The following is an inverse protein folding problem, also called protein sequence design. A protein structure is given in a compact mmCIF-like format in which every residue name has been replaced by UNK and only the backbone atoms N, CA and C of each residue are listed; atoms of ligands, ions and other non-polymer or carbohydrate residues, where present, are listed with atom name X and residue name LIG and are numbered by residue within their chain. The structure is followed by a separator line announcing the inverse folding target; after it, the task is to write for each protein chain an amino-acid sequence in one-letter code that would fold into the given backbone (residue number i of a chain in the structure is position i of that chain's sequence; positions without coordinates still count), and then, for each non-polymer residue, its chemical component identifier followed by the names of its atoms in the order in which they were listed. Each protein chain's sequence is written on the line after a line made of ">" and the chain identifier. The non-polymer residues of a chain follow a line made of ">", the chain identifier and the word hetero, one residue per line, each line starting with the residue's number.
data_IF_714636040279
#
_entry.id   IF_714636040279
#
_cell.length_a   1.000
_cell.length_b   1.000
_cell.length_c   1.000
_cell.angle_alpha   90.00
_cell.angle_beta   90.00
_cell.angle_gamma   90.00
#
_symmetry.space_group_name_H-M   'P 1'
#
loop_
_entity.id
_entity.type
_entity.pdbx_description
1 polymer ?
#
# COMPACT_ATOMS: atom_id res chain seq x y z
N UNK A 1 -5.44 -0.73 10.55
CA UNK A 1 -4.98 -1.88 9.24
C UNK A 1 -3.51 -1.91 8.98
N UNK A 2 -2.95 -1.24 8.82
CA UNK A 2 -1.73 -0.05 8.07
C UNK A 2 -0.46 -1.09 9.19
N UNK A 3 -0.72 -0.11 10.57
CA UNK A 3 0.13 -0.11 11.45
C UNK A 3 0.36 -1.73 11.79
N UNK A 4 -0.61 -2.90 11.83
CA UNK A 4 -0.30 -4.21 12.37
C UNK A 4 0.38 -4.99 11.17
N UNK A 5 0.72 -4.49 9.86
CA UNK A 5 1.46 -4.92 8.99
C UNK A 5 2.77 -4.05 8.79
N UNK A 6 2.74 -3.01 9.80
CA UNK A 6 4.15 -2.26 10.02
C UNK A 6 4.99 -3.22 10.97
N UNK A 7 3.85 -3.69 11.75
CA UNK A 7 4.66 -4.14 12.77
C UNK A 7 5.34 -5.76 12.82
N UNK A 8 3.87 -6.35 11.82
CA UNK A 8 4.68 -7.53 11.23
C UNK A 8 5.73 -8.12 10.16
N UNK A 9 5.99 -6.65 9.82
CA UNK A 9 6.90 -6.64 8.86
C UNK A 9 8.46 -5.85 9.33
N UNK A 10 8.14 -6.03 10.60
CA UNK A 10 9.36 -5.25 11.35
C UNK A 10 11.04 -5.79 11.53
N UNK A 11 10.46 -7.20 11.25
CA UNK A 11 11.70 -8.18 11.03
C UNK A 11 11.90 -8.30 9.62
N UNK A 12 11.84 -7.38 8.82
CA UNK A 12 11.52 -8.02 6.88
C UNK A 12 11.20 -8.90 6.34
N UNK A 13 10.32 -9.98 7.12
CA UNK A 13 9.17 -10.96 6.28
C UNK A 13 8.23 -10.65 7.44
N UNK A 14 7.16 -10.49 6.49
CA UNK A 14 5.79 -11.43 6.57
C UNK A 14 5.33 -12.83 6.62
N UNK A 15 5.68 -13.46 8.04
CA UNK A 15 5.03 -14.90 7.92
C UNK A 15 3.68 -15.33 7.21
N UNK A 16 3.59 -16.45 6.86
CA UNK A 16 2.05 -17.17 6.59
C UNK A 16 1.23 -16.94 7.67
N UNK A 17 1.12 -17.19 8.66
CA UNK A 17 0.89 -17.19 10.26
C UNK A 17 0.59 -15.80 10.47
N UNK A 18 1.45 -14.58 10.27
CA UNK A 18 0.99 -13.44 11.07
C UNK A 18 0.08 -13.01 9.29
N UNK A 19 0.34 -13.33 8.04
CA UNK A 19 -0.70 -13.20 7.01
C UNK A 19 -2.13 -13.22 7.46
N UNK A 20 -2.19 -14.80 7.91
CA UNK A 20 -3.60 -15.30 7.92
C UNK A 20 -4.08 -14.58 9.24
N UNK A 21 -3.22 -13.85 10.07
CA UNK A 21 -4.01 -13.57 11.49
C UNK A 21 -4.28 -11.56 11.35
N UNK A 22 -3.92 -11.18 10.14
CA UNK A 22 -4.13 -9.67 9.57
C UNK A 22 -5.26 -9.97 8.84
N UNK A 23 -5.54 -11.15 8.26
CA UNK A 23 -6.76 -10.91 7.16
C UNK A 23 -7.71 -11.80 8.38
N UNK A 24 -7.97 -12.34 9.11
CA UNK A 24 -8.71 -12.26 10.21
C UNK A 24 -9.32 -11.00 11.09
N UNK A 25 -8.31 -10.30 11.42
CA UNK A 25 -8.24 -9.09 11.86
C UNK A 25 -8.96 -8.35 10.72
N UNK A 26 -8.59 -7.97 9.55
CA UNK A 26 -9.32 -7.41 8.38
C UNK A 26 -10.67 -7.60 8.08
N UNK A 27 -11.36 -8.77 8.22
CA UNK A 27 -12.79 -9.24 8.75
C UNK A 27 -13.29 -8.92 9.78
N UNK A 28 -12.43 -9.20 11.22
CA UNK A 28 -13.12 -8.53 12.33
C UNK A 28 -13.72 -6.99 12.01
N UNK A 29 -12.13 -5.93 11.24
CA UNK A 29 -12.80 -4.47 11.06
C UNK A 29 -13.63 -4.14 10.12
N UNK A 30 -14.24 -5.31 9.17
CA UNK A 30 -15.17 -5.04 7.47
C UNK A 30 -14.20 -4.59 7.08
N UNK A 31 -13.21 -4.74 6.18
CA UNK A 31 -12.54 -4.90 5.20
C UNK A 31 -12.48 -5.26 3.92
N UNK A 32 -12.73 -5.06 3.28
CA UNK A 32 -12.92 -5.98 1.89
C UNK A 32 -11.73 -6.52 1.86
N UNK A 33 -11.34 -8.08 1.15
CA UNK A 33 -10.41 -8.60 0.46
C UNK A 33 -9.35 -7.74 -0.25
N UNK A 34 -9.85 -7.44 -1.48
CA UNK A 34 -9.52 -6.12 -2.03
C UNK A 34 -9.05 -4.93 -1.06
N UNK A 35 -9.22 -4.59 -0.41
CA UNK A 35 -8.46 -3.51 0.59
C UNK A 35 -7.33 -4.28 1.76
N UNK A 36 -7.30 -5.46 1.80
CA UNK A 36 -6.05 -6.25 2.83
C UNK A 36 -5.43 -6.32 1.73
N UNK A 37 -5.69 -6.91 0.59
CA UNK A 37 -4.93 -7.24 -0.68
C UNK A 37 -4.08 -5.79 -1.29
N UNK A 38 -4.64 -5.14 -1.53
CA UNK A 38 -4.03 -3.87 -1.58
C UNK A 38 -2.93 -3.34 -0.34
N UNK A 39 -3.25 -3.09 0.64
CA UNK A 39 -3.01 -3.02 1.92
C UNK A 39 -1.80 -3.73 1.74
N UNK A 40 -1.54 -5.32 1.92
CA UNK A 40 -0.48 -6.26 2.22
C UNK A 40 0.75 -6.33 0.62
N UNK A 41 0.01 -5.60 -0.16
CA UNK A 41 0.88 -5.69 -1.19
C UNK A 41 1.78 -4.65 -1.26
N UNK A 42 1.55 -3.30 -0.73
CA UNK A 42 2.39 -2.39 -0.40
C UNK A 42 3.50 -3.01 0.71
N UNK A 43 3.47 -4.07 1.84
CA UNK A 43 4.23 -4.41 2.54
C UNK A 43 5.26 -5.42 1.68
N UNK A 44 4.53 -6.27 0.36
CA UNK A 44 5.38 -7.37 -0.26
C UNK A 44 6.23 -6.39 -1.14
N UNK A 45 6.03 -5.48 -1.63
CA UNK A 45 6.58 -4.97 -2.57
C UNK A 45 8.40 -5.08 -3.17
N UNK A 46 8.97 -5.47 -2.08
CA UNK A 46 10.33 -5.70 -2.17
C UNK A 46 10.71 -6.74 -2.63
N UNK A 47 9.99 -7.71 -3.08
CA UNK A 47 9.79 -8.91 -4.39
C UNK A 47 9.35 -8.32 -5.57
N UNK A 48 10.03 -8.79 -6.17
CA UNK A 48 10.02 -8.59 -8.14
C UNK A 48 8.43 -8.95 -8.25
N UNK A 49 7.45 -9.77 -7.42
CA UNK A 49 6.06 -10.30 -7.70
C UNK A 49 5.09 -9.76 -7.49
N UNK A 50 4.62 -8.17 -7.15
CA UNK A 50 4.20 -7.74 -6.63
C UNK A 50 3.54 -7.05 -7.90
N UNK A 51 2.01 -7.28 -8.25
CA UNK A 51 1.18 -6.64 -9.37
C UNK A 51 1.40 -5.26 -8.83
N UNK A 52 1.72 -4.13 -9.66
CA UNK A 52 1.48 -2.14 -9.38
C UNK A 52 0.03 -2.03 -9.66
N UNK A 53 -0.25 -2.82 -10.23
CA UNK A 53 -2.01 -2.41 -10.22
C UNK A 53 -2.90 -2.58 -8.91
N UNK A 54 -2.50 -3.61 -8.57
CA UNK A 54 -2.43 -4.28 -6.85
C UNK A 54 -2.72 -3.20 -6.15
N UNK A 55 -1.00 -2.68 -6.06
CA UNK A 55 -0.87 -1.75 -5.48
C UNK A 55 -1.39 -0.01 -5.22
N UNK A 56 -1.63 0.20 -6.58
CA UNK A 56 -2.54 1.36 -6.55
C UNK A 56 -4.36 1.24 -6.47
N UNK A 57 -4.52 -0.33 -6.31
CA UNK A 57 -5.78 -0.86 -5.91
C UNK A 57 -6.74 -0.20 -6.63
N UNK A 58 -6.46 -1.08 -8.45
CA UNK A 58 -6.97 -0.66 -9.35
C UNK A 58 -6.85 -1.14 -10.47
N UNK A 59 -7.91 -2.10 -11.39
CA UNK A 59 -6.91 -3.22 -12.43
C UNK A 59 -6.95 -2.68 -13.32
N UNK A 60 -5.82 -3.89 -14.13
CA UNK A 60 -4.91 -4.23 -15.21
C UNK A 60 -5.63 -3.21 -16.47
N UNK A 61 -6.76 -3.36 -16.82
CA UNK A 61 -7.88 -2.65 -17.72
C UNK A 61 -8.04 -0.94 -17.61
N UNK A 62 -7.58 -0.64 -16.09
CA UNK A 62 -7.90 0.93 -15.78
C UNK A 62 -7.31 1.87 -16.85
N UNK A 63 -7.93 3.12 -17.32
CA UNK A 63 -7.14 3.48 -17.75
C UNK A 63 -6.14 4.59 -17.47
N UNK A 64 -5.62 5.25 -18.75
CA UNK A 64 -4.28 6.31 -17.58
C UNK A 64 -4.80 7.33 -16.89
N UNK A 65 -6.08 8.04 -16.97
CA UNK A 65 -6.35 8.84 -16.31
C UNK A 65 -6.76 8.43 -14.79
N UNK A 66 -7.05 7.20 -15.14
CA UNK A 66 -7.53 6.44 -13.70
C UNK A 66 -6.09 6.09 -12.75
N UNK A 67 -5.37 5.75 -13.58
CA UNK A 67 -3.72 5.14 -13.27
C UNK A 67 -3.37 6.41 -12.30
N UNK A 68 -3.41 7.12 -13.18
CA UNK A 68 -2.54 8.57 -12.78
C UNK A 68 -3.49 9.11 -10.84
N UNK A 69 -5.03 9.09 -11.79
CA UNK A 69 -5.79 9.72 -10.33
C UNK A 69 -5.33 8.78 -9.05
N UNK A 70 -5.83 7.09 -9.31
CA UNK A 70 -5.11 6.67 -7.64
C UNK A 70 -3.84 6.96 -7.66
N UNK A 71 -2.79 6.85 -8.53
CA UNK A 71 -1.09 7.95 -7.62
C UNK A 71 -1.97 8.81 -7.04
N UNK A 72 -2.20 9.92 -7.58
CA UNK A 72 -2.29 10.92 -6.77
C UNK A 72 -3.16 11.34 -5.56
N UNK A 73 -3.71 10.40 -5.55
CA UNK A 73 -5.20 9.70 -4.55
C UNK A 73 -4.13 9.24 -2.87
N UNK A 74 -3.42 8.13 -3.38
CA UNK A 74 -2.63 7.45 -2.56
C UNK A 74 -1.44 8.17 -2.29
N UNK A 75 -0.89 8.95 -3.27
CA UNK A 75 0.55 9.76 -2.21
C UNK A 75 -0.25 11.03 -1.51
N UNK A 76 -1.49 11.76 -1.30
CA UNK A 76 -2.13 12.29 -0.54
C UNK A 76 -2.50 11.45 0.53
N UNK A 77 -3.22 10.46 0.69
CA UNK A 77 -3.63 9.89 1.85
C UNK A 77 -2.21 9.34 2.72
N UNK A 78 -1.13 8.81 1.86
CA UNK A 78 -0.20 8.66 2.78
C UNK A 78 1.18 9.38 2.70
N UNK A 79 0.78 11.13 2.58
CA UNK A 79 2.09 11.90 2.91
C UNK A 79 2.38 12.22 4.27
N UNK A 80 3.11 12.71 5.17
CA UNK A 80 3.33 12.69 6.22
C UNK A 80 2.78 13.60 7.02
N UNK A 81 2.51 14.80 6.64
CA UNK A 81 1.78 16.03 6.64
C UNK A 81 0.44 15.69 7.06
N UNK A 82 0.32 14.50 5.75
CA UNK A 82 -1.87 14.48 6.10
C UNK A 82 -1.69 13.44 7.31
N UNK A 83 -0.81 12.60 7.59
CA UNK A 83 -1.05 11.40 8.55
C UNK A 83 -0.26 12.37 9.69
N UNK A 84 -0.16 13.45 10.34
CA UNK A 84 0.64 14.33 11.14
C UNK A 84 -1.03 14.99 11.59
N UNK A 85 -1.56 15.82 10.91
CA UNK A 85 -2.99 16.08 10.45
C UNK A 85 -3.81 15.26 11.43
N UNK A 86 -3.95 14.16 10.68
CA UNK A 86 -5.03 13.14 11.20
C UNK A 86 -4.31 12.58 12.57
N UNK A 87 -3.39 12.70 13.29
CA UNK A 87 -3.21 12.23 14.97
C UNK A 87 -2.16 10.89 14.66
N UNK A 88 -1.74 11.17 13.76
CA UNK A 88 -0.43 10.24 13.44
C UNK A 88 0.83 10.69 14.70
N UNK A 89 1.51 9.76 15.54
CA UNK A 89 2.49 10.60 15.77
C UNK A 89 3.70 10.55 14.73
N UNK A 90 4.62 12.02 15.19
CA UNK A 90 5.55 12.44 14.01
C UNK A 90 6.37 11.08 14.24
N UNK A 91 6.99 10.14 15.29
CA UNK A 91 7.51 9.15 15.10
C UNK A 91 7.26 8.48 14.23
N UNK A 92 5.94 7.97 13.88
CA UNK A 92 5.08 6.80 12.90
C UNK A 92 4.78 8.17 11.84
N UNK A 93 5.26 9.16 11.39
CA UNK A 93 5.33 9.49 10.04
C UNK A 93 6.04 9.05 8.66
N UNK A 94 6.95 8.49 9.51
CA UNK A 94 8.03 7.87 8.58
C UNK A 94 7.22 7.01 8.01
N UNK A 95 6.62 6.55 8.23
CA UNK A 95 5.68 4.86 7.32
C UNK A 95 5.09 5.70 6.19
N UNK A 96 4.35 6.64 6.66
CA UNK A 96 4.07 7.50 5.15
C UNK A 96 5.19 7.62 3.71
N UNK A 97 6.35 8.17 3.90
CA UNK A 97 7.62 8.02 3.24
C UNK A 97 7.55 6.58 2.73
N UNK A 98 7.85 5.23 3.37
CA UNK A 98 7.75 3.73 2.90
C UNK A 98 6.73 4.14 2.20
N UNK A 99 5.26 4.00 2.13
CA UNK A 99 4.35 3.58 1.39
C UNK A 99 4.58 4.94 0.18
N UNK A 100 4.79 5.98 0.29
CA UNK A 100 5.03 6.71 -0.98
C UNK A 100 6.04 6.15 -2.00
N UNK A 101 6.99 5.60 -1.37
CA UNK A 101 8.15 4.85 -2.16
C UNK A 101 7.57 3.69 -2.46
N UNK A 102 6.65 3.43 -2.56
CA UNK A 102 6.07 2.21 -2.65
C UNK A 102 5.16 1.89 -4.07
N UNK A 103 4.29 2.99 -3.59
CA UNK A 103 3.15 3.61 -4.54
C UNK A 103 4.19 4.29 -5.81
N UNK A 104 5.20 5.01 -5.74
CA UNK A 104 6.36 5.41 -6.86
C UNK A 104 6.87 4.32 -7.13
N UNK A 105 7.20 3.04 -7.37
CA UNK A 105 7.21 1.90 -7.67
C UNK A 105 6.76 1.68 -8.38
N UNK A 106 5.20 1.11 -7.92
CA UNK A 106 4.23 0.42 -8.47
C UNK A 106 3.80 1.42 -9.73
N UNK A 107 3.83 2.84 -9.51
CA UNK A 107 3.55 3.63 -10.88
C UNK A 107 4.59 4.15 -11.65
N UNK A 108 5.75 3.75 -11.11
CA UNK A 108 6.77 3.94 -12.51
C UNK A 108 7.09 2.62 -13.51
N UNK A 109 6.48 1.69 -12.69
CA UNK A 109 6.51 0.32 -12.94
C UNK A 109 5.65 0.21 -14.61
N UNK A 110 3.72 0.97 -13.90
CA UNK A 110 2.78 0.69 -14.84
C UNK A 110 3.27 1.93 -15.85
N UNK A 111 3.75 3.12 -16.13
CA UNK A 111 3.77 4.00 -16.35
C UNK A 111 5.04 3.71 -17.93
N UNK A 112 5.83 3.20 -17.18
CA UNK A 112 6.98 2.82 -18.09
C UNK A 112 6.69 1.42 -19.22
N UNK A 113 5.54 0.69 -18.68
CA UNK A 113 4.94 -0.15 -19.45
C UNK A 113 3.91 0.49 -20.30
N UNK A 114 3.22 1.38 -20.01
CA UNK A 114 2.29 2.18 -21.03
C UNK A 114 2.71 3.12 -21.76
N UNK A 115 4.42 3.92 -21.10
CA UNK A 115 4.64 5.37 -21.98
C UNK A 115 4.33 5.76 -21.39
N UNK A 116 3.68 6.48 -20.60
CA UNK A 116 3.03 7.52 -20.09
C UNK A 116 4.11 8.61 -19.11
#
# INVERSE_FOLDING_TARGET
>A
LEGLFSIAAADGMIHEQELQYLRKVSEIFGFSEERFEQIAALFLVEGNGVDPYLVLGIGPDASDAEVKQAYRKLVLEHHPDKLVANGVPEELAGMGTDRIAAINVAYGRIAKARGL
#
